data_IF_830002039327
#
_entry.id   IF_830002039327
#
_cell.length_a   1.000
_cell.length_b   1.000
_cell.length_c   1.000
_cell.angle_alpha   90.00
_cell.angle_beta   90.00
_cell.angle_gamma   90.00
#
_symmetry.space_group_name_H-M   'P 1'
#
loop_
_entity.id
_entity.type
_entity.pdbx_description
1 polymer ?
#
# COMPACT_ATOMS: atom_id res chain seq x y z
N UNK A 1 -12.46 -28.66 -38.47
CA UNK A 1 -12.17 -28.63 -36.81
C UNK A 1 -11.55 -27.93 -36.34
N UNK A 2 -10.23 -28.17 -36.87
CA UNK A 2 -9.17 -27.32 -36.06
C UNK A 2 -8.98 -26.00 -36.08
N UNK A 3 -9.02 -25.53 -37.60
CA UNK A 3 -9.16 -24.24 -38.04
C UNK A 3 -10.23 -23.35 -36.36
N UNK A 4 -11.77 -24.17 -36.50
CA UNK A 4 -12.37 -23.34 -35.59
C UNK A 4 -12.56 -23.32 -34.11
N UNK A 5 -11.10 -24.27 -33.90
CA UNK A 5 -10.80 -24.83 -32.30
C UNK A 5 -9.81 -23.68 -32.36
N UNK A 6 -9.00 -23.22 -33.16
CA UNK A 6 -7.83 -22.00 -33.20
C UNK A 6 -8.61 -20.66 -33.00
N UNK A 7 -9.47 -20.19 -34.06
CA UNK A 7 -10.16 -19.09 -33.91
C UNK A 7 -10.76 -19.02 -31.94
N UNK A 8 -11.52 -20.06 -31.84
CA UNK A 8 -12.23 -19.70 -30.20
C UNK A 8 -10.86 -20.14 -29.29
N UNK A 9 -9.98 -20.42 -29.23
CA UNK A 9 -9.04 -20.31 -28.17
C UNK A 9 -8.43 -19.14 -28.62
N UNK A 10 -8.05 -18.34 -29.39
CA UNK A 10 -7.57 -17.44 -29.83
C UNK A 10 -8.75 -15.83 -29.43
N UNK A 11 -9.90 -16.00 -29.96
CA UNK A 11 -10.96 -15.10 -28.99
C UNK A 11 -11.18 -15.10 -27.78
N UNK A 12 -10.75 -16.60 -26.63
CA UNK A 12 -10.98 -16.67 -25.70
C UNK A 12 -9.59 -15.74 -24.81
N UNK A 13 -8.57 -16.01 -25.82
CA UNK A 13 -7.01 -15.61 -25.23
C UNK A 13 -7.38 -13.87 -25.06
N UNK A 14 -7.72 -13.42 -26.28
CA UNK A 14 -7.99 -11.86 -26.24
C UNK A 14 -9.13 -11.35 -25.17
N UNK A 15 -10.08 -11.78 -25.02
CA UNK A 15 -11.10 -11.47 -24.26
C UNK A 15 -10.33 -12.02 -22.96
N UNK A 16 -9.79 -12.61 -22.28
CA UNK A 16 -8.89 -12.78 -21.22
C UNK A 16 -7.82 -11.41 -21.08
N UNK A 17 -7.35 -11.27 -22.19
CA UNK A 17 -6.18 -10.55 -22.47
C UNK A 17 -6.77 -8.73 -21.88
N UNK A 18 -7.82 -8.54 -22.33
CA UNK A 18 -8.82 -7.81 -22.36
C UNK A 18 -9.15 -7.15 -21.00
N UNK A 19 -9.54 -8.57 -20.03
CA UNK A 19 -9.87 -7.95 -18.77
C UNK A 19 -8.73 -8.42 -17.88
N UNK A 20 -8.03 -8.64 -18.13
CA UNK A 20 -6.73 -8.20 -17.47
C UNK A 20 -6.36 -6.78 -17.27
N UNK A 21 -5.90 -6.45 -18.79
CA UNK A 21 -6.10 -5.12 -18.57
C UNK A 21 -6.75 -3.98 -18.43
N UNK A 22 -7.85 -4.45 -18.00
CA UNK A 22 -9.01 -3.46 -17.76
C UNK A 22 -9.36 -3.29 -16.28
N UNK A 23 -8.21 -4.51 -15.31
CA UNK A 23 -8.09 -4.29 -14.05
C UNK A 23 -7.02 -3.38 -13.67
N UNK A 24 -5.99 -4.08 -14.58
CA UNK A 24 -4.99 -2.79 -14.25
C UNK A 24 -5.46 -1.30 -14.71
N UNK A 25 -5.89 -1.18 -15.89
CA UNK A 25 -6.20 -0.36 -15.88
C UNK A 25 -6.93 0.74 -14.62
N UNK A 26 -7.92 0.10 -14.47
CA UNK A 26 -9.06 0.54 -13.13
C UNK A 26 -8.33 1.08 -11.92
N UNK A 27 -7.32 0.09 -11.26
CA UNK A 27 -6.22 0.51 -10.58
C UNK A 27 -5.14 1.78 -10.56
N UNK A 28 -4.89 1.48 -12.25
CA UNK A 28 -4.17 3.04 -12.42
C UNK A 28 -4.33 4.59 -12.19
N UNK A 29 -5.83 4.04 -12.90
CA UNK A 29 -7.12 4.87 -13.15
C UNK A 29 -7.60 6.21 -11.59
N UNK A 30 -7.73 4.45 -11.14
CA UNK A 30 -8.40 5.23 -9.35
C UNK A 30 -6.76 5.74 -8.36
N UNK A 31 -5.62 5.03 -8.49
CA UNK A 31 -4.59 5.60 -8.58
C UNK A 31 -4.33 7.26 -8.87
N UNK A 32 -4.44 7.51 -9.78
CA UNK A 32 -4.03 8.52 -10.74
C UNK A 32 -4.88 10.00 -9.93
N UNK A 33 -6.26 9.57 -9.70
CA UNK A 33 -7.66 10.37 -8.83
C UNK A 33 -7.04 10.43 -7.53
N UNK A 34 -7.09 9.76 -6.65
CA UNK A 34 -6.40 9.63 -5.44
C UNK A 34 -5.09 10.38 -5.29
N UNK A 35 -4.31 10.68 -6.35
CA UNK A 35 -3.05 10.95 -6.08
C UNK A 35 -3.17 12.90 -6.37
N UNK A 36 -4.24 13.11 -7.53
CA UNK A 36 -4.36 14.51 -7.66
C UNK A 36 -5.68 14.94 -6.33
N UNK A 37 -6.42 14.07 -6.00
CA UNK A 37 -6.67 14.97 -5.03
C UNK A 37 -5.85 14.75 -3.55
N UNK A 38 -5.16 13.86 -2.92
CA UNK A 38 -4.09 14.53 -2.65
C UNK A 38 -3.42 15.69 -2.57
N UNK A 39 -3.05 15.98 -4.31
CA UNK A 39 -2.42 17.41 -4.52
C UNK A 39 -3.46 18.38 -4.02
N UNK A 40 -4.25 18.39 -4.44
CA UNK A 40 -5.43 19.33 -4.09
C UNK A 40 -5.13 19.70 -2.76
N UNK A 41 -5.56 18.84 -1.62
CA UNK A 41 -5.64 18.51 -0.28
C UNK A 41 -3.95 19.45 -0.16
N UNK A 42 -3.41 18.84 -0.65
CA UNK A 42 -1.65 19.43 -0.06
C UNK A 42 -1.31 20.77 -0.44
N UNK A 43 -2.03 21.05 -1.46
CA UNK A 43 -2.00 22.88 -1.94
C UNK A 43 -3.03 23.73 -1.12
N UNK A 44 -3.55 23.55 -0.20
CA UNK A 44 -4.81 24.12 0.27
C UNK A 44 -4.83 23.53 2.07
N UNK A 45 -3.57 23.67 2.85
CA UNK A 45 -3.94 23.45 4.10
C UNK A 45 -4.63 23.89 4.89
N UNK A 46 -4.99 24.83 4.51
CA UNK A 46 -6.23 25.45 5.73
C UNK A 46 -7.73 24.91 5.59
N UNK A 47 -8.06 24.46 4.34
CA UNK A 47 -9.14 23.73 4.11
C UNK A 47 -9.30 22.42 4.13
N UNK A 48 -8.46 22.48 5.91
CA UNK A 48 -8.61 20.62 6.22
C UNK A 48 -9.79 20.16 7.46
N UNK A 49 -10.22 19.39 6.33
CA UNK A 49 -11.45 18.90 6.64
C UNK A 49 -11.39 18.23 8.45
N UNK A 50 -12.16 18.39 9.19
CA UNK A 50 -12.54 19.07 10.30
C UNK A 50 -12.54 17.31 11.16
N UNK A 51 -12.54 16.51 10.24
CA UNK A 51 -12.22 15.24 10.44
C UNK A 51 -10.89 14.59 10.09
N UNK A 52 -10.22 14.33 11.06
CA UNK A 52 -8.51 13.18 11.02
C UNK A 52 -8.78 12.19 9.63
N UNK A 53 -10.16 11.81 10.03
CA UNK A 53 -10.31 10.79 8.76
C UNK A 53 -10.30 11.04 7.43
N UNK A 54 -10.13 12.02 7.14
CA UNK A 54 -10.34 12.51 5.35
C UNK A 54 -9.29 13.24 5.09
N UNK A 55 -7.98 13.08 5.70
CA UNK A 55 -6.65 13.55 5.38
C UNK A 55 -6.20 12.12 4.38
N UNK A 56 -5.66 12.29 3.28
CA UNK A 56 -5.30 11.49 2.22
C UNK A 56 -3.62 11.18 2.55
N UNK A 57 -3.12 9.96 2.68
CA UNK A 57 -1.76 9.67 3.08
C UNK A 57 -1.09 9.42 1.72
N UNK A 58 -0.07 9.34 1.71
CA UNK A 58 0.93 8.79 0.64
C UNK A 58 1.90 8.27 1.35
N UNK A 59 2.06 7.14 0.42
CA UNK A 59 3.36 6.30 0.92
C UNK A 59 4.27 6.01 -0.18
N UNK A 60 5.64 6.31 0.09
CA UNK A 60 6.64 6.21 -0.92
C UNK A 60 7.73 5.44 0.31
N UNK A 61 8.49 4.61 -0.95
CA UNK A 61 9.48 3.78 -0.79
C UNK A 61 10.04 3.82 -1.89
N UNK A 62 11.55 4.62 -1.68
CA UNK A 62 12.04 5.16 -3.06
C UNK A 62 13.05 3.46 -3.61
N UNK A 63 13.42 2.82 -2.72
CA UNK A 63 14.35 1.42 -2.80
C UNK A 63 13.55 0.80 -3.78
N UNK A 64 12.18 0.73 -3.65
CA UNK A 64 11.19 -0.85 -4.29
C UNK A 64 10.63 0.32 -5.10
N UNK A 65 10.75 1.44 -5.82
CA UNK A 65 9.52 2.29 -6.12
C UNK A 65 8.27 2.61 -6.15
N UNK A 66 7.97 2.49 -4.85
CA UNK A 66 6.53 2.76 -4.24
C UNK A 66 6.39 3.87 -4.21
N UNK A 67 4.55 4.12 -5.18
CA UNK A 67 4.69 5.73 -4.90
C UNK A 67 3.40 5.59 -4.66
N UNK A 68 2.84 5.55 -3.68
CA UNK A 68 1.00 5.03 -3.72
C UNK A 68 0.43 6.24 -2.77
N UNK A 69 -1.21 6.30 -2.95
CA UNK A 69 -2.13 6.96 -1.79
C UNK A 69 -2.61 5.73 -1.09
N UNK A 70 -2.40 6.31 -0.04
CA UNK A 70 -3.34 4.92 0.89
C UNK A 70 -4.57 5.01 0.86
N UNK A 71 -5.23 4.15 1.01
CA UNK A 71 -6.80 4.15 1.22
C UNK A 71 -7.12 3.31 2.37
N UNK A 72 -8.40 4.00 2.94
CA UNK A 72 -8.84 3.38 4.17
C UNK A 72 -10.02 1.92 4.00
N UNK A 73 -9.52 1.39 4.69
CA UNK A 73 -9.85 0.32 5.33
C UNK A 73 -9.31 -1.15 4.05
N UNK A 74 -9.55 -2.59 4.39
CA UNK A 74 -8.44 -3.48 3.78
C UNK A 74 -9.42 -4.59 3.31
N UNK A 75 -10.78 -3.85 2.83
CA UNK A 75 -11.30 -4.51 1.95
C UNK A 75 -10.96 -4.85 0.72
N UNK A 76 -11.33 -5.80 -0.32
CA UNK A 76 -10.80 -6.39 -1.88
C UNK A 76 -11.26 -5.21 -2.80
N UNK A 77 -12.67 -4.35 -2.34
CA UNK A 77 -12.38 -3.03 -2.97
C UNK A 77 -11.31 -2.49 -2.78
N UNK A 78 -11.34 -2.08 -1.41
CA UNK A 78 -9.84 -1.10 -1.32
C UNK A 78 -8.55 -1.28 -1.57
N UNK A 79 -8.00 -2.44 -1.22
CA UNK A 79 -6.85 -2.77 -1.90
C UNK A 79 -6.50 -3.33 -3.51
N UNK A 80 -7.80 -3.12 -4.18
CA UNK A 80 -7.32 -3.13 -5.78
C UNK A 80 -7.35 -1.48 -6.20
N UNK A 81 -7.44 -0.52 -5.28
CA UNK A 81 -7.47 0.67 -5.23
C UNK A 81 -5.83 1.18 -5.21
N UNK A 82 -5.52 1.04 -4.26
CA UNK A 82 -4.45 0.92 -3.20
C UNK A 82 -3.50 0.16 -2.22
N UNK A 83 -2.81 0.73 -2.00
CA UNK A 83 -1.96 0.15 0.16
C UNK A 83 -3.63 0.46 0.84
N UNK A 84 -4.30 -0.38 1.93
CA UNK A 84 -5.22 0.00 2.57
C UNK A 84 -4.68 -0.01 3.94
N UNK A 85 -4.91 1.20 4.39
CA UNK A 85 -4.72 1.64 6.42
C UNK A 85 -5.78 0.60 7.10
N UNK A 86 -5.45 -0.32 8.08
CA UNK A 86 -5.96 -1.24 9.02
C UNK A 86 -6.72 -0.09 10.01
N UNK A 87 -8.32 -0.06 9.59
CA UNK A 87 -8.99 0.78 10.51
C UNK A 87 -8.56 1.21 12.01
N UNK A 88 -8.39 -0.74 12.38
CA UNK A 88 -8.35 -0.66 13.85
C UNK A 88 -6.77 -0.29 14.86
N UNK A 89 -6.08 -0.17 13.71
CA UNK A 89 -4.83 0.39 14.01
C UNK A 89 -4.60 2.11 13.94
N UNK A 90 -3.11 2.46 14.42
CA UNK A 90 -3.22 3.87 14.91
C UNK A 90 -2.81 4.28 13.59
N UNK A 91 -3.45 5.86 13.48
CA UNK A 91 -3.14 6.72 11.79
C UNK A 91 -2.30 6.59 11.87
N UNK A 92 -1.74 6.35 10.73
CA UNK A 92 -0.08 7.03 9.74
C UNK A 92 0.32 7.89 9.89
N UNK A 93 1.59 8.18 10.68
CA UNK A 93 2.04 9.19 11.24
C UNK A 93 1.39 9.82 13.11
N UNK A 94 1.00 9.19 13.55
CA UNK A 94 0.48 9.22 14.72
C UNK A 94 1.29 8.41 15.79
N UNK A 95 0.69 8.60 17.05
CA UNK A 95 1.45 7.47 18.29
C UNK A 95 0.72 6.29 18.05
N UNK A 96 1.90 4.62 18.14
CA UNK A 96 0.57 3.97 18.27
C UNK A 96 1.23 2.90 16.83
N UNK A 97 0.68 2.13 16.55
CA UNK A 97 1.10 0.95 15.55
C UNK A 97 0.28 1.25 14.31
N UNK A 98 0.88 1.80 13.12
CA UNK A 98 -0.15 1.93 12.00
C UNK A 98 0.09 0.56 10.77
N UNK A 99 -0.68 0.22 10.73
CA UNK A 99 -0.94 -0.91 9.66
C UNK A 99 -1.21 -0.92 8.29
N UNK A 100 -0.36 -1.18 7.52
CA UNK A 100 -0.80 -0.44 6.04
C UNK A 100 -0.74 -1.88 5.53
N UNK A 101 -1.59 -2.33 4.76
CA UNK A 101 -1.69 -4.02 4.08
C UNK A 101 -1.70 -3.62 2.57
N UNK A 102 -1.61 -4.64 1.62
CA UNK A 102 -1.44 -4.28 0.06
C UNK A 102 -1.32 -5.51 -0.59
N UNK A 103 -1.46 -6.12 -1.23
CA UNK A 103 -1.39 -7.27 -2.44
C UNK A 103 0.03 -7.30 -2.90
N UNK A 104 0.49 -8.56 -2.43
CA UNK A 104 1.97 -9.19 -3.08
C UNK A 104 2.16 -8.57 -4.51
N UNK A 105 1.34 -8.92 -5.33
CA UNK A 105 1.57 -8.91 -7.42
C UNK A 105 1.08 -7.29 -7.29
N UNK A 106 1.12 -6.77 -6.48
CA UNK A 106 0.90 -4.88 -7.11
C UNK A 106 1.86 -4.18 -6.04
N UNK A 107 1.47 -3.45 -5.28
CA UNK A 107 1.76 -2.60 -4.67
C UNK A 107 3.09 -2.70 -3.50
N UNK A 108 2.66 -4.26 -2.93
CA UNK A 108 3.73 -4.92 -2.33
C UNK A 108 4.64 -5.90 -2.86
N UNK A 109 4.58 -5.78 -4.23
CA UNK A 109 5.66 -6.88 -4.33
C UNK A 109 7.02 -7.20 -4.58
N UNK A 110 7.73 -5.78 -4.21
CA UNK A 110 8.83 -5.98 -4.18
C UNK A 110 9.19 -5.75 -2.32
N UNK A 111 8.15 -5.54 -1.33
CA UNK A 111 8.45 -5.57 -0.26
C UNK A 111 9.50 -6.34 0.46
N UNK A 112 9.57 -7.61 0.20
CA UNK A 112 10.89 -8.49 0.73
C UNK A 112 12.17 -8.10 0.14
N UNK A 113 12.29 -7.05 -0.52
CA UNK A 113 13.60 -6.45 -1.07
C UNK A 113 14.30 -5.34 0.28
N UNK A 114 13.01 -5.15 1.24
CA UNK A 114 13.25 -4.33 2.12
C UNK A 114 14.71 -5.13 3.16
N UNK A 115 15.11 -3.89 3.58
CA UNK A 115 15.97 -4.37 4.99
C UNK A 115 16.23 -3.36 6.11
N UNK A 116 16.94 -3.76 7.35
CA UNK A 116 16.88 -2.93 7.90
C UNK A 116 17.90 -1.62 7.67
N UNK A 117 17.35 -0.35 8.11
CA UNK A 117 18.33 0.83 7.61
C UNK A 117 17.18 1.08 6.95
N UNK A 118 16.37 0.66 5.83
CA UNK A 118 15.83 1.43 5.13
C UNK A 118 14.29 2.13 5.24
N UNK A 119 14.64 3.69 4.29
CA UNK A 119 13.73 4.47 4.84
C UNK A 119 12.69 4.32 4.36
N UNK A 120 11.10 5.00 4.65
CA UNK A 120 9.80 4.81 4.59
C UNK A 120 9.49 6.21 4.56
N UNK A 121 8.59 6.79 3.78
CA UNK A 121 8.04 8.17 4.02
C UNK A 121 6.91 7.73 3.75
N UNK A 122 5.61 8.68 4.54
CA UNK A 122 4.26 8.57 4.88
C UNK A 122 4.39 10.25 4.36
N UNK A 123 3.56 10.87 3.81
CA UNK A 123 3.07 12.15 3.86
C UNK A 123 1.55 12.51 3.52
N UNK A 124 1.95 13.60 4.56
CA UNK A 124 -0.14 13.55 5.31
C UNK A 124 -0.39 15.22 5.54
N UNK A 125 -0.80 16.03 5.20
CA UNK A 125 -1.18 17.41 5.70
C UNK A 125 0.51 17.89 5.39
N UNK A 126 1.38 18.23 4.47
CA UNK A 126 1.92 18.60 4.33
C UNK A 126 3.34 18.60 5.23
N UNK A 127 3.40 17.07 6.07
CA UNK A 127 4.65 16.73 6.99
C UNK A 127 4.65 15.58 6.25
N UNK A 128 6.21 15.05 6.08
CA UNK A 128 6.36 13.83 5.83
C UNK A 128 7.05 13.44 6.99
N UNK A 129 6.60 12.19 7.59
CA UNK A 129 6.82 11.25 8.64
C UNK A 129 7.93 9.96 7.85
N UNK A 130 8.96 9.93 8.59
CA UNK A 130 9.90 9.44 8.18
C UNK A 130 10.09 8.43 9.05
N UNK A 131 9.99 7.13 8.18
CA UNK A 131 10.66 5.94 9.20
C UNK A 131 11.29 5.06 8.61
N UNK A 132 12.26 4.59 9.49
CA UNK A 132 13.44 3.76 9.30
C UNK A 132 12.86 1.87 9.35
N UNK A 133 13.01 1.15 8.56
CA UNK A 133 13.07 -0.31 8.77
C UNK A 133 13.67 -1.28 9.73
N UNK A 134 12.93 -1.28 10.86
CA UNK A 134 14.09 -2.57 12.03
C UNK A 134 14.24 -3.50 11.92
N UNK A 135 12.61 -4.65 10.88
CA UNK A 135 13.18 -6.03 10.69
C UNK A 135 12.32 -6.24 9.73
N UNK A 136 12.50 -7.33 9.55
CA UNK A 136 11.73 -8.24 8.26
C UNK A 136 11.45 -9.67 9.28
N UNK A 137 9.98 -10.03 8.84
CA UNK A 137 9.96 -11.85 9.34
C UNK A 137 8.57 -11.93 8.04
N UNK A 138 8.32 -13.27 8.14
CA UNK A 138 7.33 -14.07 7.55
C UNK A 138 7.10 -15.11 9.05
N UNK A 139 5.30 -14.78 9.06
CA UNK A 139 4.48 -15.37 9.73
C UNK A 139 3.11 -15.77 9.09
N UNK A 140 2.28 -16.74 10.32
CA UNK A 140 1.25 -17.28 9.67
C UNK A 140 0.09 -16.65 9.86
N UNK A 141 -0.71 -16.44 8.93
CA UNK A 141 -2.13 -15.81 8.36
C UNK A 141 -2.67 -15.55 10.10
N UNK A 142 -2.45 -16.83 10.63
CA UNK A 142 -3.43 -16.18 12.33
C UNK A 142 -1.97 -15.55 12.79
N UNK A 143 -0.74 -15.03 12.95
CA UNK A 143 -0.29 -14.65 13.96
C UNK A 143 -0.72 -13.04 14.04
N UNK A 144 -1.14 -12.45 14.85
CA UNK A 144 -1.86 -11.32 14.76
C UNK A 144 -0.54 -10.46 15.84
N UNK A 145 0.41 -10.73 16.16
CA UNK A 145 1.47 -10.19 16.59
C UNK A 145 2.10 -9.22 16.14
N UNK A 146 1.69 -8.62 14.89
CA UNK A 146 2.42 -7.49 14.01
C UNK A 146 1.04 -6.48 13.84
N UNK A 147 -0.23 -6.68 14.57
CA UNK A 147 -1.16 -5.89 15.21
C UNK A 147 -1.16 -4.96 16.55
N UNK A 148 -0.22 -6.16 17.35
CA UNK A 148 0.32 -5.51 18.47
C UNK A 148 0.04 -3.57 18.96
N UNK A 149 -0.29 -2.91 19.33
CA UNK A 149 -0.30 -1.69 19.56
C UNK A 149 1.29 -1.22 20.19
N UNK A 150 2.00 0.02 20.09
CA UNK A 150 3.29 0.17 19.87
C UNK A 150 3.12 1.61 21.05
N UNK A 151 3.63 1.61 22.21
CA UNK A 151 3.69 3.07 22.97
C UNK A 151 4.32 3.91 21.95
N UNK A 152 5.29 4.20 20.63
CA UNK A 152 5.83 5.06 20.16
C UNK A 152 5.54 4.59 18.65
N UNK A 153 5.30 5.65 17.73
CA UNK A 153 4.77 5.63 16.56
C UNK A 153 5.58 4.22 15.62
N UNK A 154 5.19 3.83 15.20
CA UNK A 154 5.50 2.58 14.72
C UNK A 154 4.87 2.33 13.43
N UNK A 155 5.35 1.71 12.65
CA UNK A 155 4.58 1.44 11.18
C UNK A 155 4.94 0.21 10.40
N UNK A 156 4.41 -0.61 10.23
CA UNK A 156 3.69 -2.01 10.35
C UNK A 156 3.17 -2.61 8.64
N UNK A 157 3.76 -3.00 7.91
CA UNK A 157 3.70 -3.30 6.34
C UNK A 157 3.43 -4.59 6.27
N UNK A 158 2.11 -5.10 5.80
CA UNK A 158 2.25 -6.45 5.85
C UNK A 158 1.80 -6.82 3.85
N UNK A 159 1.83 -7.66 3.51
CA UNK A 159 1.65 -8.61 2.84
C UNK A 159 1.71 -9.97 2.51
N UNK A 160 0.66 -10.67 1.81
CA UNK A 160 0.86 -12.24 1.44
C UNK A 160 2.46 -12.53 0.65
N UNK A 161 2.64 -13.78 1.29
CA UNK A 161 3.98 -14.39 1.01
C UNK A 161 3.82 -15.70 0.14
N UNK A 162 4.98 -16.33 -0.01
CA UNK A 162 5.85 -15.51 -1.41
C UNK A 162 5.19 -14.57 -1.89
N UNK A 163 6.34 -13.17 -1.70
CA UNK A 163 5.63 -12.33 -3.04
C UNK A 163 5.73 -12.68 -4.59
N UNK A 164 6.62 -13.76 -4.82
CA UNK A 164 6.52 -14.43 -6.63
C UNK A 164 6.17 -15.68 -6.80
N UNK A 165 4.89 -16.03 -6.00
CA UNK A 165 4.14 -16.91 -6.15
C UNK A 165 2.45 -17.30 -6.86
N UNK A 166 2.48 -17.98 -7.57
CA UNK A 166 1.42 -18.08 -8.00
C UNK A 166 0.16 -18.73 -7.41
N UNK A 167 -0.79 -18.30 -7.14
CA UNK A 167 -1.44 -20.00 -5.90
C UNK A 167 -1.92 -18.75 -4.71
N UNK A 168 -2.61 -19.54 -4.11
CA UNK A 168 -3.03 -18.68 -2.20
C UNK A 168 -1.87 -19.01 -1.42
N UNK A 169 -1.82 -17.56 -1.18
CA UNK A 169 -0.36 -17.53 0.07
C UNK A 169 -0.64 -18.22 1.62
N UNK A 170 0.71 -18.71 1.71
CA UNK A 170 0.45 -19.62 2.97
C UNK A 170 0.85 -19.14 4.09
N UNK A 171 1.40 -17.94 3.98
CA UNK A 171 2.33 -16.88 4.81
C UNK A 171 1.90 -15.53 4.68
N UNK A 172 2.42 -14.87 5.94
CA UNK A 172 2.38 -13.21 5.30
C UNK A 172 3.82 -12.60 5.83
N UNK A 173 4.27 -11.77 4.90
CA UNK A 173 5.20 -11.15 5.09
C UNK A 173 4.82 -10.05 5.62
N UNK A 174 5.95 -9.17 6.88
CA UNK A 174 5.63 -8.49 8.10
C UNK A 174 6.83 -7.71 8.14
N UNK A 175 6.91 -6.46 8.03
CA UNK A 175 8.01 -5.40 7.94
C UNK A 175 7.58 -4.48 8.63
N UNK A 176 8.80 -4.01 9.75
CA UNK A 176 8.01 -3.53 10.80
C UNK A 176 9.22 -2.36 10.60
N UNK A 177 8.77 -0.96 10.57
CA UNK A 177 9.87 0.69 10.90
C UNK A 177 9.10 1.11 11.95
N UNK A 178 10.40 1.62 12.63
CA UNK A 178 10.08 2.96 13.80
C UNK A 178 10.43 4.51 13.09
N UNK A 179 9.12 5.19 13.95
CA UNK A 179 9.34 7.07 13.43
C UNK A 179 10.71 7.04 13.73
N UNK A 180 11.64 7.79 13.06
CA UNK A 180 12.78 8.76 13.04
C UNK A 180 12.70 9.88 12.83
N UNK A 181 11.49 10.62 12.56
CA UNK A 181 11.38 12.37 12.51
C UNK A 181 10.59 12.87 11.47
N UNK A 182 10.26 14.01 11.62
CA UNK A 182 9.16 14.34 10.91
C UNK A 182 9.83 16.01 10.35
N UNK A 183 9.34 16.06 9.06
CA UNK A 183 9.91 17.12 8.01
C UNK A 183 8.51 18.10 7.53
N UNK A 184 8.70 19.08 7.76
CA UNK A 184 7.86 20.11 6.58
C UNK A 184 7.56 19.82 5.61
N UNK A 185 6.88 19.45 4.51
CA UNK A 185 6.91 19.51 3.00
C UNK A 185 7.01 20.72 3.08
N UNK A 186 8.57 21.39 2.79
CA UNK A 186 8.52 22.74 1.71
C UNK A 186 8.40 22.24 0.59
N UNK A 187 7.19 22.50 -0.22
CA UNK A 187 7.28 22.35 -1.55
C UNK A 187 7.56 23.04 -2.59
N UNK A 188 8.77 21.94 -3.67
CA UNK A 188 9.13 22.04 -4.20
C UNK A 188 8.56 21.68 -5.51
#
# INVERSE_FOLDING_TARGET
MRRRLAFFLTCAGLLLLIYVCSEYWQMYAGQRKLALEWQQQSAQPEVIPASDKDSLVRLTIAKINLDAVVVEGTSRKSLKLGPGHMENSARPGSSGNSVIVAHRDTFFRHLDELREGDEIDLRRRGEVYQFEVTGRRVVEPTDLSALQQSPSARLTLITCYPTHYVGPAPKRLVVVARWIGTLKNTGK
#
